data_IF_134319717581
#
_entry.id   IF_134319717581
#
_cell.length_a   1.000
_cell.length_b   1.000
_cell.length_c   1.000
_cell.angle_alpha   90.00
_cell.angle_beta   90.00
_cell.angle_gamma   90.00
#
_symmetry.space_group_name_H-M   'P 1'
#
loop_
_entity.id
_entity.type
_entity.pdbx_description
1 polymer ?
#
# COMPACT_ATOMS: atom_id res chain seq x y z
N UNK A 1 -51.93 2.99 -36.68
CA UNK A 1 -51.31 3.15 -35.35
C UNK A 1 -49.75 2.76 -34.78
N UNK A 2 -48.78 3.77 -35.74
CA UNK A 2 -47.51 3.86 -35.44
C UNK A 2 -47.28 3.66 -33.51
N UNK A 3 -46.40 2.95 -33.04
CA UNK A 3 -45.76 2.99 -31.89
C UNK A 3 -44.62 4.14 -31.91
N UNK A 4 -44.31 4.83 -31.64
CA UNK A 4 -43.17 5.53 -31.44
C UNK A 4 -41.72 4.98 -30.46
N UNK A 5 -40.69 5.01 -31.22
CA UNK A 5 -40.09 4.43 -29.83
C UNK A 5 -39.19 5.75 -29.44
N UNK A 6 -39.57 5.53 -28.27
CA UNK A 6 -38.74 6.85 -27.43
C UNK A 6 -37.02 6.56 -27.13
N UNK A 7 -36.17 7.17 -28.42
CA UNK A 7 -35.07 7.27 -28.04
C UNK A 7 -34.44 8.00 -27.04
N UNK A 8 -34.44 7.61 -25.99
CA UNK A 8 -33.59 8.33 -24.77
C UNK A 8 -32.41 9.08 -25.95
N UNK A 9 -31.74 10.28 -25.81
CA UNK A 9 -30.89 10.87 -26.03
C UNK A 9 -29.58 10.40 -25.71
N UNK A 10 -28.55 9.25 -25.30
CA UNK A 10 -27.59 9.12 -24.92
C UNK A 10 -26.50 10.70 -25.22
N UNK A 11 -26.13 10.92 -23.69
CA UNK A 11 -25.32 12.56 -23.75
C UNK A 11 -24.12 11.94 -24.05
N UNK A 12 -24.06 12.29 -25.41
CA UNK A 12 -22.24 12.10 -25.50
C UNK A 12 -21.53 12.86 -24.72
N UNK A 13 -20.94 12.51 -23.35
CA UNK A 13 -20.54 13.65 -23.08
C UNK A 13 -18.90 13.71 -23.88
N UNK A 14 -18.85 15.10 -24.04
CA UNK A 14 -17.34 15.14 -25.21
C UNK A 14 -15.95 14.60 -24.63
N UNK A 15 -15.73 13.31 -24.79
CA UNK A 15 -14.51 12.94 -24.08
C UNK A 15 -13.23 12.98 -24.64
N UNK A 16 -13.86 13.70 -25.87
CA UNK A 16 -12.25 14.73 -26.39
C UNK A 16 -11.90 15.91 -25.87
N UNK A 17 -12.88 16.76 -24.95
CA UNK A 17 -12.51 17.84 -24.13
C UNK A 17 -11.73 17.48 -22.72
N UNK A 18 -11.83 16.12 -22.55
CA UNK A 18 -11.01 15.87 -21.41
C UNK A 18 -8.99 15.59 -21.94
N UNK A 19 -8.91 14.79 -23.08
CA UNK A 19 -8.00 14.55 -23.41
C UNK A 19 -7.50 15.89 -24.44
N UNK A 20 -7.96 17.18 -24.32
CA UNK A 20 -8.00 18.14 -25.21
C UNK A 20 -7.56 19.53 -24.29
N UNK A 21 -7.97 19.42 -22.92
CA UNK A 21 -8.05 19.87 -21.34
C UNK A 21 -6.66 19.56 -20.71
N UNK A 22 -6.58 17.93 -20.86
CA UNK A 22 -5.02 17.58 -20.46
C UNK A 22 -3.63 17.76 -20.95
N UNK A 23 -4.12 17.67 -22.54
CA UNK A 23 -2.84 18.16 -23.43
C UNK A 23 -2.62 19.82 -23.37
N UNK A 24 -3.29 20.12 -23.04
CA UNK A 24 -3.27 22.05 -23.02
C UNK A 24 -2.24 22.11 -22.03
N UNK A 25 -2.73 21.47 -20.48
CA UNK A 25 -1.97 21.50 -19.70
C UNK A 25 -0.90 20.50 -18.70
N UNK A 26 -0.82 19.93 -19.76
CA UNK A 26 0.51 18.54 -18.74
C UNK A 26 1.17 19.36 -18.37
N UNK A 27 2.20 20.57 -19.00
CA UNK A 27 3.26 20.86 -18.73
C UNK A 27 3.16 21.13 -16.93
N UNK A 28 1.79 21.92 -16.95
CA UNK A 28 1.63 22.60 -15.55
C UNK A 28 1.13 21.41 -15.00
N UNK A 29 0.61 20.50 -15.16
CA UNK A 29 0.15 19.40 -14.19
C UNK A 29 1.25 18.91 -13.44
N UNK A 30 2.61 18.52 -14.50
CA UNK A 30 3.99 17.98 -13.90
C UNK A 30 4.58 18.69 -13.02
N UNK A 31 4.44 20.37 -13.48
CA UNK A 31 5.10 21.10 -12.67
C UNK A 31 4.66 21.27 -11.20
N UNK A 32 3.62 21.44 -11.38
CA UNK A 32 2.38 21.09 -9.98
C UNK A 32 2.98 19.89 -8.88
N UNK A 33 3.20 18.68 -9.59
CA UNK A 33 3.16 17.55 -9.11
C UNK A 33 4.90 17.97 -8.38
N UNK A 34 5.58 18.66 -9.14
CA UNK A 34 7.40 18.36 -8.65
C UNK A 34 7.02 19.23 -7.97
N UNK A 35 6.41 20.37 -7.93
CA UNK A 35 6.25 21.03 -6.69
C UNK A 35 5.95 20.86 -5.43
N UNK A 36 5.33 19.75 -5.11
CA UNK A 36 4.93 18.76 -4.08
C UNK A 36 6.11 17.58 -3.56
N UNK A 37 6.46 17.06 -4.37
CA UNK A 37 7.47 16.27 -4.51
C UNK A 37 8.81 17.04 -3.79
N UNK A 38 9.04 18.49 -4.35
CA UNK A 38 9.77 18.96 -3.66
C UNK A 38 9.96 19.34 -1.86
N UNK A 39 8.65 19.11 -1.28
CA UNK A 39 8.68 18.94 0.17
C UNK A 39 8.80 17.95 1.03
N UNK A 40 9.77 17.87 1.95
CA UNK A 40 10.15 16.71 2.32
C UNK A 40 9.24 16.06 3.52
N UNK A 41 7.86 15.36 3.16
CA UNK A 41 7.19 15.15 4.34
C UNK A 41 7.58 14.25 4.87
N UNK A 42 8.48 13.57 5.47
CA UNK A 42 8.86 12.43 6.06
C UNK A 42 8.32 12.60 7.61
N UNK A 43 7.19 11.57 7.68
CA UNK A 43 5.96 11.47 8.83
C UNK A 43 7.18 10.79 9.69
N UNK A 44 7.76 10.13 9.61
CA UNK A 44 8.71 9.21 10.63
C UNK A 44 9.81 10.39 11.43
N UNK A 45 10.01 11.68 10.72
CA UNK A 45 11.09 12.47 11.25
C UNK A 45 10.46 13.53 11.79
N UNK A 46 11.09 14.08 13.42
CA UNK A 46 10.56 15.47 13.82
C UNK A 46 10.60 16.72 13.59
N UNK A 47 12.04 16.33 12.46
CA UNK A 47 12.53 17.54 12.13
C UNK A 47 11.79 17.94 10.69
N UNK A 48 11.07 17.09 10.57
CA UNK A 48 10.15 17.33 9.24
C UNK A 48 9.02 17.70 9.90
N UNK A 49 8.32 18.12 10.43
CA UNK A 49 6.85 18.31 11.17
C UNK A 49 6.67 19.90 10.33
N UNK A 50 7.31 19.98 10.61
CA UNK A 50 6.88 21.84 9.60
C UNK A 50 6.48 21.52 8.07
N UNK A 51 7.48 20.84 7.70
CA UNK A 51 7.21 20.53 5.82
C UNK A 51 6.20 19.93 5.49
N UNK A 52 5.63 18.37 6.96
CA UNK A 52 3.97 17.72 6.69
C UNK A 52 3.38 18.99 6.94
N UNK A 53 3.27 19.78 7.54
CA UNK A 53 2.22 21.34 7.84
C UNK A 53 1.91 21.97 6.01
N UNK A 54 3.30 22.07 5.81
CA UNK A 54 3.57 22.75 4.48
C UNK A 54 2.87 22.25 3.29
N UNK A 55 3.45 20.90 3.39
CA UNK A 55 2.47 20.03 2.48
C UNK A 55 1.07 19.35 2.47
N UNK A 56 0.61 19.74 3.81
CA UNK A 56 -1.09 19.39 3.69
C UNK A 56 -1.59 20.81 3.24
N UNK A 57 -1.15 21.73 3.14
CA UNK A 57 -1.29 23.25 2.91
C UNK A 57 -1.63 23.47 1.66
N UNK A 58 -0.28 22.76 0.74
CA UNK A 58 -0.31 23.02 -0.96
C UNK A 58 -0.84 21.70 -1.05
N UNK A 59 -1.56 20.37 -0.71
CA UNK A 59 -2.82 19.92 -1.09
C UNK A 59 -4.23 20.71 -0.98
N UNK A 60 -4.23 21.41 0.25
CA UNK A 60 -5.64 21.93 0.71
C UNK A 60 -5.86 23.13 -0.88
N UNK A 61 -4.77 23.84 -1.04
CA UNK A 61 -4.22 24.96 -2.30
C UNK A 61 -4.81 24.29 -3.77
N UNK A 62 -3.81 22.49 -4.27
CA UNK A 62 -4.41 22.10 -5.08
C UNK A 62 -5.75 21.63 -5.49
N UNK A 63 -6.45 21.23 -4.24
CA UNK A 63 -7.61 20.63 -4.24
C UNK A 63 -8.94 21.98 -4.91
N UNK A 64 -8.91 22.94 -3.64
CA UNK A 64 -9.55 24.33 -4.18
C UNK A 64 -9.13 24.75 -5.55
N UNK A 65 -8.16 24.95 -5.94
CA UNK A 65 -7.46 25.20 -7.30
C UNK A 65 -8.48 24.59 -8.79
N UNK A 66 -8.36 23.07 -8.47
CA UNK A 66 -8.88 21.93 -9.31
C UNK A 66 -10.89 22.36 -8.88
N UNK A 67 -11.02 23.32 -8.18
CA UNK A 67 -12.86 23.15 -7.75
C UNK A 67 -13.64 22.33 -6.70
N UNK A 68 -12.70 22.20 -5.98
CA UNK A 68 -13.37 21.21 -4.79
C UNK A 68 -13.89 22.89 -4.16
N UNK A 69 -15.41 22.40 -3.65
CA UNK A 69 -16.01 23.50 -2.95
C UNK A 69 -15.68 23.64 -1.39
N UNK A 70 -15.17 22.69 -1.08
CA UNK A 70 -14.26 22.64 0.23
C UNK A 70 -13.54 22.42 0.83
N UNK A 71 -12.02 23.05 1.17
CA UNK A 71 -10.97 21.87 1.45
C UNK A 71 -10.34 22.75 2.84
N UNK A 72 -10.23 21.88 3.97
CA UNK A 72 -10.23 21.88 5.19
C UNK A 72 -8.55 21.02 5.61
N UNK A 73 -8.28 21.48 6.27
CA UNK A 73 -6.97 20.98 7.06
C UNK A 73 -7.44 20.50 8.66
N UNK A 74 -7.31 19.20 9.05
CA UNK A 74 -7.37 18.68 10.68
C UNK A 74 -6.50 18.56 11.05
N UNK A 75 -6.02 19.31 12.46
CA UNK A 75 -5.04 19.01 12.70
C UNK A 75 -5.58 17.55 13.78
N UNK A 76 -4.47 16.57 13.90
CA UNK A 76 -4.60 15.33 14.76
C UNK A 76 -3.42 15.74 16.05
N UNK A 77 -3.33 15.04 17.32
CA UNK A 77 -2.53 14.32 17.64
C UNK A 77 -1.27 14.10 16.62
N UNK A 78 -1.10 13.54 15.28
CA UNK A 78 0.31 13.13 14.67
C UNK A 78 0.39 14.32 13.86
N UNK A 79 -0.31 13.61 12.71
CA UNK A 79 0.14 14.81 11.38
C UNK A 79 -0.92 15.43 10.76
N UNK A 80 -1.16 16.22 9.96
CA UNK A 80 -2.60 17.08 10.10
C UNK A 80 -2.89 15.76 8.99
N UNK A 81 -4.64 15.92 8.43
CA UNK A 81 -5.53 15.41 7.47
C UNK A 81 -5.85 16.62 6.75
N UNK A 82 -6.20 16.35 5.37
CA UNK A 82 -6.93 17.69 4.25
C UNK A 82 -7.83 16.93 3.54
N UNK A 83 -8.94 17.26 3.99
CA UNK A 83 -10.41 16.72 3.64
C UNK A 83 -10.86 17.53 2.62
N UNK A 84 -11.61 17.32 1.89
CA UNK A 84 -11.84 18.16 0.32
C UNK A 84 -13.16 17.78 0.02
N UNK A 85 -14.20 18.11 -0.64
CA UNK A 85 -15.27 18.14 -1.40
C UNK A 85 -15.91 19.14 -2.52
N UNK A 86 -16.37 17.86 -3.39
CA UNK A 86 -16.91 18.77 -4.82
C UNK A 86 -18.44 18.14 -4.72
N UNK A 87 -19.46 18.37 -3.88
CA UNK A 87 -20.78 17.86 -3.95
C UNK A 87 -21.20 19.04 -4.95
N UNK A 88 -21.84 18.31 -5.96
CA UNK A 88 -22.40 18.74 -7.44
C UNK A 88 -24.41 18.31 -7.50
N UNK A 89 -24.42 16.94 -6.92
CA UNK A 89 -26.11 17.23 -6.46
C UNK A 89 -26.15 15.85 -5.41
N UNK A 90 -26.93 16.06 -4.68
CA UNK A 90 -27.01 14.89 -3.29
C UNK A 90 -27.47 13.44 -3.68
N UNK A 91 -28.09 14.19 -5.13
CA UNK A 91 -28.72 12.58 -5.47
C UNK A 91 -27.79 11.20 -6.29
N UNK A 92 -26.90 12.20 -6.81
CA UNK A 92 -25.69 11.74 -7.48
C UNK A 92 -24.65 10.75 -6.03
N UNK A 93 -24.34 9.97 -6.52
CA UNK A 93 -22.93 8.56 -5.76
C UNK A 93 -21.83 9.81 -5.41
N UNK A 94 -21.16 9.16 -4.58
CA UNK A 94 -20.31 10.11 -4.19
C UNK A 94 -19.05 9.24 -4.11
N UNK A 95 -18.30 9.39 -4.75
CA UNK A 95 -16.40 9.03 -4.25
C UNK A 95 -16.11 9.32 -3.50
N UNK A 96 -15.39 8.52 -2.47
CA UNK A 96 -14.07 9.22 -1.81
C UNK A 96 -12.92 8.83 -2.07
N UNK A 97 -12.06 9.59 -2.41
CA UNK A 97 -10.82 9.55 -2.77
C UNK A 97 -9.89 9.46 -1.46
N UNK A 98 -8.95 8.52 -1.45
CA UNK A 98 -8.40 8.00 -0.57
C UNK A 98 -6.32 8.54 -0.83
N UNK A 99 -5.48 8.63 -0.18
CA UNK A 99 -4.40 8.72 -0.44
C UNK A 99 -3.28 9.66 0.68
N UNK A 100 -2.42 9.45 0.79
CA UNK A 100 -1.29 10.35 1.67
C UNK A 100 0.00 10.97 1.07
N UNK A 101 -0.17 12.15 1.54
CA UNK A 101 1.27 13.28 1.47
C UNK A 101 2.44 12.93 2.18
N UNK A 102 2.17 12.09 3.15
CA UNK A 102 3.23 11.41 3.63
C UNK A 102 4.39 10.93 2.79
N UNK A 103 5.88 10.82 3.02
CA UNK A 103 6.64 9.63 2.46
C UNK A 103 7.43 9.05 3.41
N UNK A 104 8.06 8.10 2.93
CA UNK A 104 9.12 7.12 3.88
C UNK A 104 10.31 7.86 4.10
N UNK A 105 11.65 7.75 5.12
CA UNK A 105 12.67 8.19 4.92
C UNK A 105 13.68 7.97 3.67
N UNK A 106 14.46 8.73 3.33
CA UNK A 106 14.87 8.77 1.93
C UNK A 106 16.22 8.15 2.24
N UNK A 107 17.04 7.65 3.19
CA UNK A 107 17.91 6.47 3.44
C UNK A 107 17.94 5.16 2.45
N UNK A 108 19.44 4.72 2.40
CA UNK A 108 20.68 5.87 2.23
C UNK A 108 21.00 6.87 1.08
N UNK A 109 21.37 8.02 1.99
CA UNK A 109 21.20 9.27 0.72
C UNK A 109 22.38 8.78 -0.56
N UNK A 110 23.50 8.17 -0.51
CA UNK A 110 25.04 8.06 -1.40
C UNK A 110 24.47 7.09 -2.45
N UNK A 111 23.00 6.27 -1.89
CA UNK A 111 22.60 5.84 -3.35
C UNK A 111 22.00 6.16 -4.13
N UNK A 112 21.52 8.06 -4.23
CA UNK A 112 20.39 8.65 -4.68
C UNK A 112 21.39 8.93 -5.63
N UNK A 113 20.89 8.27 -7.18
CA UNK A 113 21.91 9.68 -8.11
C UNK A 113 21.14 10.79 -8.76
N UNK A 114 20.38 11.35 -8.04
CA UNK A 114 19.49 12.98 -7.57
C UNK A 114 18.98 12.84 -6.41
N UNK A 115 19.30 14.07 -5.70
CA UNK A 115 19.03 14.57 -4.61
C UNK A 115 17.60 13.84 -4.41
N UNK A 116 16.88 13.30 -3.70
CA UNK A 116 15.45 12.92 -3.51
C UNK A 116 14.41 13.45 -3.37
N UNK A 117 14.57 14.82 -2.82
CA UNK A 117 13.82 16.08 -2.61
C UNK A 117 13.89 16.76 -3.66
N UNK A 118 14.98 17.26 -4.90
CA UNK A 118 15.09 17.39 -5.77
C UNK A 118 14.75 16.85 -6.94
N UNK A 119 13.18 16.86 -7.64
CA UNK A 119 12.53 15.60 -8.39
C UNK A 119 13.63 16.26 -9.76
N UNK A 120 14.22 14.81 -10.66
CA UNK A 120 14.45 14.61 -11.95
C UNK A 120 13.87 14.19 -12.69
N UNK A 121 13.50 14.45 -14.50
CA UNK A 121 13.18 13.47 -15.40
C UNK A 121 14.12 12.85 -16.10
N UNK A 122 14.35 11.82 -15.90
CA UNK A 122 15.05 11.40 -16.99
C UNK A 122 14.43 9.93 -17.35
N UNK A 123 14.96 9.73 -18.77
CA UNK A 123 14.04 8.80 -19.91
C UNK A 123 12.64 8.20 -19.12
N UNK A 124 11.68 9.54 -19.01
CA UNK A 124 10.51 9.66 -19.07
C UNK A 124 10.00 9.29 -17.71
N UNK A 125 10.73 9.11 -17.06
CA UNK A 125 10.60 9.14 -15.76
C UNK A 125 10.62 10.16 -14.24
N UNK A 126 9.79 10.07 -13.87
CA UNK A 126 10.09 11.37 -12.38
C UNK A 126 11.09 10.80 -11.59
N UNK A 127 12.41 11.17 -11.05
CA UNK A 127 12.83 10.44 -10.16
C UNK A 127 12.51 11.70 -8.77
N UNK A 128 12.37 11.27 -7.89
CA UNK A 128 12.23 11.68 -6.43
C UNK A 128 11.52 10.38 -4.97
N UNK A 129 11.52 10.91 -4.26
CA UNK A 129 11.19 10.22 -2.99
C UNK A 129 9.59 10.95 -3.11
N UNK A 130 8.22 9.99 -3.00
CA UNK A 130 6.91 10.25 -3.14
C UNK A 130 6.66 10.12 -4.38
N UNK A 131 7.40 10.16 -5.66
CA UNK A 131 7.05 10.16 -6.62
C UNK A 131 5.99 8.96 -7.54
N UNK A 132 6.04 7.85 -6.53
CA UNK A 132 4.77 7.15 -7.04
C UNK A 132 4.36 6.84 -5.78
N UNK A 133 4.94 6.82 -4.50
CA UNK A 133 4.31 6.38 -3.29
C UNK A 133 3.82 7.68 -2.29
N UNK A 134 3.18 8.44 -2.11
CA UNK A 134 1.65 8.31 -2.97
C UNK A 134 1.59 9.77 -3.63
N UNK A 135 2.16 10.32 -3.21
CA UNK A 135 2.55 12.07 -4.09
C UNK A 135 1.71 11.86 -5.51
N UNK A 136 2.58 11.06 -6.07
CA UNK A 136 2.18 10.99 -7.70
C UNK A 136 0.47 10.47 -8.37
N UNK A 137 0.55 9.10 -7.52
CA UNK A 137 -0.66 9.16 -7.82
C UNK A 137 -1.82 9.49 -6.96
N UNK A 138 -2.09 9.66 -5.92
CA UNK A 138 -3.30 11.04 -5.42
C UNK A 138 -3.14 11.87 -6.03
N UNK A 139 -2.16 12.15 -6.56
CA UNK A 139 -2.36 13.76 -7.35
C UNK A 139 -2.88 13.49 -8.58
N UNK A 140 -2.86 12.58 -9.19
CA UNK A 140 -3.65 12.40 -10.59
C UNK A 140 -5.33 13.02 -10.56
N UNK A 141 -5.83 12.31 -9.24
CA UNK A 141 -7.13 12.60 -8.80
C UNK A 141 -7.42 14.10 -8.67
N UNK A 142 -6.63 14.60 -7.95
CA UNK A 142 -6.55 16.09 -8.19
C UNK A 142 -6.93 16.69 -9.64
N UNK A 143 -6.06 16.35 -10.44
CA UNK A 143 -5.97 17.00 -11.72
C UNK A 143 -7.05 16.17 -12.59
N UNK A 144 -7.75 15.27 -12.26
CA UNK A 144 -9.26 14.29 -12.43
C UNK A 144 -10.35 15.41 -12.51
N UNK A 145 -9.93 15.78 -11.39
CA UNK A 145 -11.62 16.38 -10.65
C UNK A 145 -11.25 17.90 -11.57
N UNK A 146 -9.98 18.52 -11.63
CA UNK A 146 -10.12 19.92 -12.41
C UNK A 146 -10.07 19.79 -13.44
N UNK A 147 -10.00 18.69 -14.84
CA UNK A 147 -10.59 18.33 -15.75
C UNK A 147 -12.06 18.51 -15.63
N UNK A 148 -12.46 17.45 -14.99
CA UNK A 148 -14.09 17.24 -14.82
C UNK A 148 -15.04 18.65 -14.19
N UNK A 149 -14.10 19.41 -13.58
CA UNK A 149 -14.67 21.11 -13.30
C UNK A 149 -14.51 21.80 -14.34
N UNK A 150 -13.26 21.85 -14.54
CA UNK A 150 -13.46 23.26 -16.26
C UNK A 150 -14.18 22.55 -17.28
N UNK A 151 -13.86 21.37 -17.40
CA UNK A 151 -15.33 21.09 -18.59
C UNK A 151 -16.82 21.40 -18.04
N UNK A 152 -16.94 21.53 -17.21
CA UNK A 152 -18.31 20.96 -16.90
C UNK A 152 -19.54 19.87 -16.99
N UNK A 153 -18.19 18.57 -16.87
CA UNK A 153 -18.31 17.08 -16.96
C UNK A 153 -18.87 16.36 -15.80
N UNK A 154 -18.51 16.56 -14.42
CA UNK A 154 -18.39 16.32 -13.56
C UNK A 154 -19.57 14.69 -13.26
N UNK A 155 -19.35 13.97 -12.83
CA UNK A 155 -21.01 13.13 -13.50
C UNK A 155 -21.31 12.57 -11.53
N UNK A 156 -20.66 13.19 -10.56
CA UNK A 156 -20.54 12.48 -9.44
C UNK A 156 -19.96 13.21 -8.20
N UNK A 157 -20.50 13.09 -7.15
CA UNK A 157 -19.84 13.63 -5.99
C UNK A 157 -18.32 13.11 -5.67
N UNK A 158 -17.15 13.52 -5.34
CA UNK A 158 -16.31 13.54 -4.96
C UNK A 158 -15.81 14.22 -3.63
N UNK A 159 -15.26 13.52 -2.81
CA UNK A 159 -14.73 13.58 -1.37
C UNK A 159 -12.86 13.27 -1.73
N UNK A 160 -12.20 14.04 -0.79
CA UNK A 160 -11.15 13.77 -0.96
C UNK A 160 -10.78 13.39 0.99
N UNK A 161 -9.90 12.27 1.47
CA UNK A 161 -9.39 12.02 2.88
C UNK A 161 -7.97 11.76 2.10
N UNK A 162 -6.89 12.88 2.24
CA UNK A 162 -5.52 13.23 1.83
C UNK A 162 -4.46 12.74 3.61
N UNK A 163 -4.64 11.96 4.22
CA UNK A 163 -3.73 12.18 5.15
C UNK A 163 -1.90 11.99 5.56
N UNK A 164 -1.23 12.09 6.30
CA UNK A 164 0.01 12.52 6.76
C UNK A 164 0.92 10.97 7.39
N UNK A 165 -0.04 10.06 7.84
CA UNK A 165 0.65 9.08 8.68
C UNK A 165 0.33 7.36 7.89
N UNK A 166 0.68 7.91 6.81
CA UNK A 166 0.27 5.96 6.14
C UNK A 166 1.30 5.00 6.34
N UNK A 167 2.83 5.73 5.80
CA UNK A 167 4.02 5.68 6.27
C UNK A 167 4.92 5.61 8.00
N UNK A 168 3.92 6.10 8.51
CA UNK A 168 4.00 5.34 10.15
C UNK A 168 2.96 4.62 10.61
N UNK A 169 2.01 3.99 9.73
CA UNK A 169 0.81 3.07 10.28
C UNK A 169 -0.47 3.96 10.87
N UNK A 170 -0.91 4.87 10.18
CA UNK A 170 -1.96 5.43 10.61
C UNK A 170 -2.60 5.76 11.74
N UNK A 171 -2.02 5.86 12.93
CA UNK A 171 -2.33 5.88 14.08
C UNK A 171 -3.23 6.85 14.64
N UNK A 172 -3.21 8.03 14.08
CA UNK A 172 -4.82 9.07 14.62
C UNK A 172 -6.08 9.03 13.46
N UNK A 173 -5.63 8.31 12.06
CA UNK A 173 -6.43 8.28 10.99
C UNK A 173 -7.99 7.49 11.89
N UNK A 174 -7.53 6.46 12.56
CA UNK A 174 -8.92 5.45 12.89
C UNK A 174 -9.84 6.48 13.99
N UNK A 175 -9.10 7.55 15.04
CA UNK A 175 -10.24 8.26 15.83
C UNK A 175 -10.76 9.36 14.88
N UNK A 176 -9.87 9.88 13.92
CA UNK A 176 -11.07 10.88 12.87
C UNK A 176 -11.74 10.05 11.85
N UNK A 177 -11.59 9.28 11.45
CA UNK A 177 -12.58 8.06 10.60
C UNK A 177 -13.82 7.77 11.67
N UNK A 178 -13.68 7.42 12.88
CA UNK A 178 -14.84 7.12 14.11
C UNK A 178 -15.31 8.40 14.37
N UNK A 179 -15.18 9.74 14.30
CA UNK A 179 -15.24 11.14 14.75
C UNK A 179 -16.19 11.67 13.81
N UNK A 180 -16.04 11.26 12.55
CA UNK A 180 -16.58 12.20 11.47
C UNK A 180 -16.77 11.11 10.42
N UNK A 181 -17.78 10.25 10.69
CA UNK A 181 -18.37 9.29 9.68
C UNK A 181 -19.79 9.95 8.84
N UNK A 182 -19.97 10.76 9.38
CA UNK A 182 -21.07 11.33 8.48
C UNK A 182 -20.27 12.38 7.57
N UNK A 183 -18.85 13.09 7.91
CA UNK A 183 -18.07 14.01 7.06
C UNK A 183 -17.61 13.01 5.67
N UNK A 184 -17.21 11.66 5.87
CA UNK A 184 -16.90 10.64 5.16
C UNK A 184 -17.78 10.01 4.43
N UNK A 185 -19.24 9.75 4.55
CA UNK A 185 -20.42 9.30 4.11
C UNK A 185 -20.11 9.49 2.75
N UNK A 186 -19.88 8.20 1.57
CA UNK A 186 -19.61 8.03 0.27
C UNK A 186 -20.36 6.76 -0.39
N UNK A 187 -20.26 6.46 -1.77
CA UNK A 187 -20.80 5.16 -1.95
C UNK A 187 -19.20 3.59 -2.19
N UNK A 188 -18.49 4.69 -1.94
CA UNK A 188 -17.62 3.50 -2.63
C UNK A 188 -16.12 4.80 -2.17
N UNK A 189 -15.19 3.61 -1.77
CA UNK A 189 -13.79 4.09 -1.51
C UNK A 189 -12.59 4.20 -3.02
N UNK A 190 -11.90 5.44 -3.40
CA UNK A 190 -10.92 4.92 -4.45
C UNK A 190 -9.62 5.33 -4.00
N UNK A 191 -8.93 3.98 -4.34
CA UNK A 191 -6.90 4.16 -3.35
C UNK A 191 -6.43 3.87 -5.01
N UNK A 192 -5.37 4.69 -5.35
CA UNK A 192 -4.51 4.86 -6.36
C UNK A 192 -3.16 4.18 -5.58
N UNK A 193 -3.16 3.82 -4.38
CA UNK A 193 -2.09 3.35 -3.84
C UNK A 193 -1.42 2.30 -4.05
N UNK A 194 -1.60 2.15 -5.32
CA UNK A 194 -1.03 0.52 -5.52
C UNK A 194 -0.23 0.18 -7.06
N UNK A 195 0.12 -0.69 -7.46
CA UNK A 195 0.47 -1.20 -8.79
C UNK A 195 -0.12 -1.89 -9.37
N UNK A 196 0.55 -1.68 -11.04
CA UNK A 196 0.33 -2.31 -12.28
C UNK A 196 0.52 -3.78 -12.41
N UNK A 197 0.64 -4.80 -13.54
CA UNK A 197 1.38 -5.89 -13.65
C UNK A 197 2.78 -4.79 -14.90
N UNK A 198 2.06 -4.15 -15.67
CA UNK A 198 3.30 -3.52 -16.40
C UNK A 198 2.41 -2.74 -17.45
N UNK A 199 2.98 -1.56 -17.76
CA UNK A 199 2.35 -0.51 -19.24
C UNK A 199 1.53 -1.07 -20.13
N UNK A 200 2.08 -2.60 -20.43
CA UNK A 200 1.57 -3.57 -21.62
C UNK A 200 0.43 -4.09 -21.40
N UNK A 201 0.38 -4.39 -19.99
CA UNK A 201 -0.65 -5.43 -19.18
C UNK A 201 -1.08 -4.81 -17.75
N UNK A 202 -2.28 -3.91 -18.28
CA UNK A 202 -2.90 -3.07 -17.03
C UNK A 202 -3.35 -4.87 -16.37
N UNK A 203 -3.30 -4.10 -14.71
CA UNK A 203 -4.04 -4.80 -13.75
C UNK A 203 -5.07 -4.08 -12.66
N UNK A 204 -5.62 -4.29 -12.15
CA UNK A 204 -6.66 -3.95 -10.90
C UNK A 204 -6.30 -4.68 -9.53
N UNK A 205 -5.85 -4.52 -8.61
CA UNK A 205 -5.13 -4.85 -7.34
C UNK A 205 -6.74 -5.31 -7.04
N UNK A 206 -7.28 -6.48 -6.34
CA UNK A 206 -8.34 -6.42 -5.22
C UNK A 206 -8.38 -6.86 -4.44
N UNK A 207 -7.20 -7.28 -3.73
CA UNK A 207 -7.06 -7.31 -2.19
C UNK A 207 -5.51 -6.92 -2.22
N UNK A 208 -5.22 -6.71 -0.76
CA UNK A 208 -4.32 -6.41 -0.12
C UNK A 208 -4.14 -7.11 1.21
N UNK A 209 -2.90 -7.30 1.27
CA UNK A 209 -2.34 -8.37 2.67
C UNK A 209 -2.45 -7.72 3.95
N UNK A 210 -2.75 -8.43 4.69
CA UNK A 210 -3.17 -7.97 6.09
C UNK A 210 -1.66 -7.95 6.59
N UNK A 211 -1.44 -7.50 7.90
CA UNK A 211 0.04 -7.47 8.68
C UNK A 211 -0.14 -8.09 10.12
N UNK A 212 1.01 -8.60 11.02
CA UNK A 212 0.81 -9.01 12.37
C UNK A 212 2.40 -8.76 12.50
N UNK A 213 2.92 -8.11 13.42
CA UNK A 213 4.40 -7.38 13.51
C UNK A 213 4.80 -7.70 14.84
N UNK A 214 5.83 -8.56 15.69
CA UNK A 214 5.81 -8.77 16.53
C UNK A 214 7.65 -8.63 16.90
N UNK A 215 7.96 -7.91 18.29
CA UNK A 215 9.15 -8.35 18.78
C UNK A 215 9.64 -9.34 19.79
N UNK A 216 10.32 -10.71 19.42
CA UNK A 216 10.75 -11.57 20.43
C UNK A 216 11.97 -11.08 21.18
N UNK A 217 11.92 -11.17 22.72
CA UNK A 217 13.08 -11.72 23.62
C UNK A 217 13.18 -12.76 23.91
N UNK A 218 14.58 -13.11 24.05
CA UNK A 218 15.02 -14.46 24.88
C UNK A 218 16.17 -13.99 25.94
N UNK A 219 15.72 -14.66 27.11
CA UNK A 219 16.43 -14.05 28.51
C UNK A 219 17.15 -15.52 28.75
N UNK A 220 18.58 -15.48 28.43
CA UNK A 220 19.07 -16.56 29.41
C UNK A 220 19.74 -16.20 30.98
N UNK A 221 21.45 -16.04 31.14
CA UNK A 221 21.91 -15.87 31.95
C UNK A 221 21.55 -14.47 32.53
N UNK A 222 22.02 -14.10 33.73
CA UNK A 222 21.74 -12.83 34.49
C UNK A 222 22.74 -11.89 34.31
N UNK A 223 23.82 -12.26 33.33
CA UNK A 223 24.90 -10.94 32.35
C UNK A 223 25.01 -12.08 31.01
N UNK A 224 26.09 -11.28 30.35
CA UNK A 224 26.69 -12.33 29.22
C UNK A 224 28.27 -13.06 30.21
N UNK A 225 28.39 -14.30 29.48
CA UNK A 225 29.18 -15.39 30.37
C UNK A 225 30.11 -15.73 29.31
N UNK A 226 31.67 -16.14 30.02
CA UNK A 226 32.53 -16.53 29.27
C UNK A 226 32.17 -17.91 28.55
N UNK A 227 32.45 -18.16 27.32
CA UNK A 227 31.87 -19.23 26.31
C UNK A 227 32.22 -20.44 26.78
N UNK A 228 34.23 -20.60 26.81
CA UNK A 228 34.88 -21.31 27.38
C UNK A 228 34.75 -21.88 28.92
N UNK A 229 33.72 -21.12 29.41
CA UNK A 229 33.85 -21.74 31.12
C UNK A 229 32.38 -22.21 31.51
N UNK A 230 31.06 -21.37 30.58
CA UNK A 230 30.03 -21.84 30.71
C UNK A 230 28.98 -22.28 29.19
N UNK A 231 30.00 -22.48 28.08
CA UNK A 231 29.39 -23.46 26.94
C UNK A 231 28.98 -24.96 26.97
N UNK A 232 27.77 -25.21 26.89
CA UNK A 232 27.16 -26.35 26.74
C UNK A 232 26.78 -26.49 28.46
N UNK A 233 26.97 -25.89 29.47
CA UNK A 233 26.13 -25.75 30.75
C UNK A 233 24.78 -25.24 31.08
N UNK A 234 25.53 -23.96 30.15
CA UNK A 234 23.95 -22.59 30.02
C UNK A 234 23.52 -22.60 28.96
N UNK A 235 22.50 -22.21 28.46
CA UNK A 235 21.44 -22.25 27.47
C UNK A 235 22.00 -20.99 26.72
N UNK A 236 22.16 -20.64 25.53
CA UNK A 236 22.45 -19.81 24.98
C UNK A 236 21.13 -18.91 24.20
N UNK A 237 21.01 -17.77 24.25
CA UNK A 237 19.91 -16.81 24.01
C UNK A 237 19.91 -16.94 22.22
N UNK A 238 21.35 -16.55 21.92
CA UNK A 238 21.12 -16.79 20.06
C UNK A 238 20.96 -17.65 19.59
N UNK A 239 21.66 -19.08 20.56
CA UNK A 239 21.55 -20.34 19.67
C UNK A 239 19.76 -20.52 19.62
N UNK A 240 18.98 -20.27 20.93
CA UNK A 240 17.89 -20.66 20.86
C UNK A 240 16.92 -19.81 20.45
N UNK A 241 17.31 -18.74 20.25
CA UNK A 241 16.64 -17.98 18.94
C UNK A 241 16.69 -18.62 17.53
N UNK A 242 17.59 -18.74 17.14
CA UNK A 242 18.15 -19.00 16.07
C UNK A 242 17.23 -20.31 15.76
N UNK A 243 17.16 -21.30 16.89
CA UNK A 243 16.36 -22.44 16.65
C UNK A 243 14.88 -22.32 16.56
N UNK A 244 14.27 -21.58 17.10
CA UNK A 244 12.50 -20.84 17.00
C UNK A 244 12.42 -20.19 15.59
N UNK A 245 13.22 -19.71 14.85
CA UNK A 245 13.41 -18.87 14.03
C UNK A 245 13.32 -20.26 12.74
N UNK A 246 14.44 -20.97 12.80
CA UNK A 246 14.33 -22.04 11.63
C UNK A 246 13.25 -22.77 11.96
N UNK A 247 12.37 -23.19 12.93
CA UNK A 247 11.49 -24.11 13.08
C UNK A 247 10.17 -23.32 12.55
N UNK A 248 9.96 -21.70 12.65
CA UNK A 248 8.57 -21.49 11.79
C UNK A 248 8.67 -21.92 10.35
N UNK A 249 9.46 -22.28 10.00
CA UNK A 249 9.40 -23.10 7.93
C UNK A 249 9.83 -24.88 8.31
N UNK A 250 8.95 -25.67 7.45
CA UNK A 250 9.37 -26.84 7.04
C UNK A 250 10.19 -26.58 5.91
N UNK A 251 10.95 -27.84 5.47
CA UNK A 251 11.84 -27.96 4.03
C UNK A 251 10.88 -27.48 2.93
N UNK A 252 9.73 -26.77 2.78
CA UNK A 252 8.80 -26.83 1.92
C UNK A 252 8.59 -25.21 1.78
N UNK A 253 8.76 -24.68 2.95
CA UNK A 253 8.72 -23.10 3.27
C UNK A 253 7.45 -22.88 3.44
N UNK A 254 6.59 -24.13 3.99
CA UNK A 254 5.24 -24.11 4.93
C UNK A 254 5.35 -23.56 6.24
N UNK A 255 4.81 -22.62 6.70
CA UNK A 255 5.15 -22.25 8.05
C UNK A 255 4.23 -23.05 9.03
N UNK A 256 5.05 -23.31 9.82
CA UNK A 256 4.52 -24.70 10.86
C UNK A 256 3.74 -24.08 12.17
N UNK A 257 3.59 -22.55 12.43
CA UNK A 257 2.47 -22.38 12.87
C UNK A 257 1.39 -22.79 13.67
N UNK A 258 1.48 -23.67 14.97
CA UNK A 258 0.33 -24.02 15.18
C UNK A 258 -1.17 -23.63 14.90
N UNK A 259 -2.28 -23.78 13.79
CA UNK A 259 -3.70 -23.19 13.58
C UNK A 259 -3.08 -22.07 12.62
N UNK A 260 -1.70 -21.64 12.13
CA UNK A 260 -2.05 -20.79 10.86
C UNK A 260 -2.59 -20.22 9.78
N UNK A 261 -3.04 -21.81 9.01
CA UNK A 261 -3.49 -21.81 8.12
C UNK A 261 -4.90 -22.04 8.35
N UNK A 262 -5.57 -21.64 9.74
CA UNK A 262 -7.06 -22.73 9.92
C UNK A 262 -8.17 -21.49 8.89
N UNK A 263 -7.48 -20.58 9.02
CA UNK A 263 -8.71 -19.29 8.55
C UNK A 263 -8.44 -18.98 7.06
N UNK A 264 -7.27 -19.66 6.48
CA UNK A 264 -7.03 -18.93 5.27
C UNK A 264 -7.86 -19.18 4.15
N UNK A 265 -8.24 -18.73 3.41
CA UNK A 265 -8.97 -18.24 2.38
C UNK A 265 -8.47 -19.01 1.49
N UNK A 266 -8.39 -20.56 0.96
CA UNK A 266 -7.59 -20.90 -0.22
C UNK A 266 -8.40 -20.20 -1.69
N UNK A 267 -7.62 -20.02 -2.61
CA UNK A 267 -8.01 -19.32 -4.22
C UNK A 267 -8.50 -20.93 -4.88
N UNK A 268 -9.54 -20.67 -5.55
CA UNK A 268 -10.17 -21.21 -6.49
C UNK A 268 -9.16 -21.86 -7.27
N UNK A 269 -9.77 -23.10 -7.92
CA UNK A 269 -8.48 -23.41 -8.87
C UNK A 269 -8.82 -22.37 -10.57
N UNK A 270 -10.04 -22.09 -10.65
CA UNK A 270 -10.25 -21.39 -11.63
C UNK A 270 -9.80 -20.17 -11.32
N UNK A 271 -9.16 -19.14 -9.99
CA UNK A 271 -8.51 -18.04 -9.41
C UNK A 271 -6.98 -18.01 -9.76
N UNK A 272 -6.77 -19.23 -9.66
CA UNK A 272 -5.36 -19.71 -9.44
C UNK A 272 -4.59 -19.87 -11.30
N UNK A 273 -5.74 -20.07 -11.53
CA UNK A 273 -5.97 -20.60 -13.55
C UNK A 273 -5.53 -18.70 -14.28
N UNK A 274 -6.61 -18.14 -13.42
CA UNK A 274 -6.13 -16.40 -13.82
C UNK A 274 -4.77 -15.88 -13.72
N UNK A 275 -4.55 -16.33 -12.19
CA UNK A 275 -2.98 -15.76 -11.59
C UNK A 275 -2.02 -15.71 -12.68
N UNK A 276 -1.96 -17.54 -12.99
CA UNK A 276 -1.02 -18.25 -13.82
C UNK A 276 -1.04 -17.70 -14.86
N UNK A 277 -2.19 -17.01 -15.50
CA UNK A 277 -2.07 -16.54 -17.03
C UNK A 277 -1.50 -14.74 -17.06
N UNK A 278 -1.23 -14.17 -16.06
CA UNK A 278 -0.70 -13.40 -15.98
C UNK A 278 0.80 -12.93 -16.22
N UNK A 279 1.24 -12.47 -16.66
CA UNK A 279 2.71 -12.49 -17.23
C UNK A 279 3.89 -12.44 -16.43
N UNK A 280 4.88 -13.26 -16.30
CA UNK A 280 5.63 -13.18 -15.69
C UNK A 280 6.95 -13.56 -15.99
N UNK A 281 7.95 -12.62 -16.26
CA UNK A 281 9.01 -12.56 -16.77
C UNK A 281 9.96 -13.11 -15.74
N UNK A 282 10.18 -14.49 -15.45
CA UNK A 282 11.41 -14.80 -13.99
C UNK A 282 12.92 -14.51 -14.44
N UNK A 283 13.34 -14.19 -15.64
CA UNK A 283 14.62 -13.80 -15.88
C UNK A 283 14.90 -12.31 -15.47
N UNK A 284 13.93 -11.87 -15.99
CA UNK A 284 14.34 -10.34 -15.71
C UNK A 284 13.79 -10.04 -14.36
N UNK A 285 12.89 -10.70 -13.90
CA UNK A 285 12.80 -10.21 -12.20
C UNK A 285 14.18 -10.82 -11.48
N UNK A 286 14.94 -11.97 -11.99
CA UNK A 286 16.16 -12.16 -11.18
C UNK A 286 16.95 -11.77 -11.60
N UNK A 287 16.92 -11.19 -12.78
CA UNK A 287 18.48 -10.16 -12.89
C UNK A 287 17.84 -8.84 -12.62
N UNK A 288 16.67 -8.26 -12.31
CA UNK A 288 16.25 -6.95 -11.45
C UNK A 288 17.06 -7.01 -10.31
N UNK A 289 16.71 -8.20 -9.46
CA UNK A 289 17.15 -8.11 -7.85
C UNK A 289 18.49 -9.02 -7.75
N UNK A 290 18.82 -9.28 -8.68
CA UNK A 290 20.42 -10.14 -8.54
C UNK A 290 20.59 -11.31 -8.30
N UNK A 291 19.04 -11.84 -8.08
CA UNK A 291 19.50 -13.63 -7.45
C UNK A 291 19.20 -14.24 -8.33
N UNK A 292 20.51 -15.47 -7.96
CA UNK A 292 20.31 -16.47 -9.38
C UNK A 292 18.89 -17.68 -8.64
N UNK A 293 18.47 -17.71 -7.85
CA UNK A 293 17.17 -18.28 -8.05
C UNK A 293 15.58 -17.67 -7.25
N UNK A 294 14.59 -18.10 -7.44
CA UNK A 294 13.22 -17.44 -6.57
C UNK A 294 13.56 -18.82 -5.41
N UNK A 295 12.52 -18.25 -4.13
CA UNK A 295 12.50 -18.77 -2.85
C UNK A 295 10.71 -18.23 -2.63
N UNK A 296 10.55 -19.38 -1.66
CA UNK A 296 9.09 -19.06 -1.33
C UNK A 296 8.65 -20.93 -0.88
N UNK A 297 7.14 -20.78 -0.81
CA UNK A 297 6.26 -22.02 -0.42
C UNK A 297 6.42 -22.86 -1.72
N UNK A 298 6.84 -24.12 -1.39
CA UNK A 298 6.66 -24.74 -2.91
C UNK A 298 5.33 -25.01 -3.28
N UNK A 299 4.94 -25.35 -4.32
CA UNK A 299 4.06 -25.17 -5.50
C UNK A 299 2.90 -24.36 -5.42
N UNK A 300 3.32 -22.94 -5.24
CA UNK A 300 2.78 -22.19 -5.89
C UNK A 300 4.03 -20.89 -6.61
N UNK A 301 3.56 -20.26 -7.76
CA UNK A 301 3.60 -19.34 -7.93
C UNK A 301 4.37 -17.80 -7.57
N UNK A 302 5.37 -17.50 -7.70
CA UNK A 302 5.96 -16.10 -7.46
C UNK A 302 4.55 -15.41 -6.92
N UNK A 303 3.82 -14.89 -8.11
CA UNK A 303 2.40 -14.05 -8.20
C UNK A 303 1.57 -14.48 -6.47
N UNK A 304 1.53 -16.23 -6.50
CA UNK A 304 0.51 -16.62 -5.92
C UNK A 304 1.37 -16.37 -4.28
N UNK A 305 2.80 -16.56 -4.72
CA UNK A 305 3.22 -16.37 -2.68
C UNK A 305 3.19 -15.03 -2.16
N UNK A 306 3.45 -13.98 -3.35
CA UNK A 306 2.84 -12.72 -2.88
C UNK A 306 1.83 -11.83 -2.64
N UNK A 307 0.87 -12.56 -3.72
CA UNK A 307 -0.86 -12.51 -3.64
C UNK A 307 -1.73 -13.32 -2.54
N UNK A 308 -1.71 -14.19 -2.72
CA UNK A 308 -2.74 -15.52 -2.03
C UNK A 308 -2.13 -16.14 -0.76
N UNK A 309 -0.63 -16.16 -0.90
CA UNK A 309 -0.13 -17.24 0.44
C UNK A 309 0.06 -15.85 1.65
N UNK A 310 -0.13 -16.59 2.85
CA UNK A 310 0.65 -15.75 3.90
C UNK A 310 2.06 -15.60 4.16
N UNK A 311 2.91 -15.37 4.81
CA UNK A 311 4.41 -15.27 4.81
C UNK A 311 4.78 -15.26 6.02
N UNK A 312 5.93 -15.64 6.78
CA UNK A 312 6.47 -14.80 7.79
C UNK A 312 8.02 -14.81 7.45
N UNK A 313 8.07 -13.66 8.13
CA UNK A 313 9.64 -12.78 7.54
C UNK A 313 10.42 -12.25 8.87
N UNK A 314 11.75 -12.37 9.15
CA UNK A 314 12.17 -12.08 10.04
C UNK A 314 12.74 -10.87 9.32
N UNK A 315 12.41 -9.54 10.53
CA UNK A 315 13.02 -7.92 9.71
C UNK A 315 13.84 -8.34 10.35
N UNK A 316 14.25 -8.65 11.62
CA UNK A 316 15.46 -8.13 12.29
C UNK A 316 15.88 -9.24 12.77
N UNK A 317 17.22 -9.27 13.81
CA UNK A 317 17.78 -10.54 14.32
C UNK A 317 19.06 -9.86 15.18
N UNK A 318 19.33 -9.87 16.42
CA UNK A 318 20.51 -9.31 16.73
C UNK A 318 20.44 -10.07 18.77
N UNK A 319 22.16 -10.32 18.68
CA UNK A 319 22.81 -10.12 20.46
C UNK A 319 23.85 -10.79 19.90
N UNK A 320 24.64 -10.31 21.58
CA UNK A 320 25.71 -11.04 21.23
C UNK A 320 26.83 -10.24 20.89
N UNK A 321 27.94 -10.18 20.76
CA UNK A 321 29.15 -9.29 20.10
C UNK A 321 28.92 -9.01 18.83
N UNK A 322 28.75 -7.64 18.05
CA UNK A 322 29.21 -7.29 16.54
C UNK A 322 30.15 -6.55 16.82
N UNK A 323 30.82 -5.67 17.97
CA UNK A 323 31.68 -5.10 17.67
C UNK A 323 33.54 -5.88 16.97
N UNK A 324 34.31 -5.00 16.62
CA UNK A 324 35.42 -5.18 16.09
C UNK A 324 36.10 -6.38 16.78
N UNK A 325 36.69 -7.17 15.94
CA UNK A 325 37.47 -8.51 16.87
C UNK A 325 36.55 -9.37 16.84
N UNK A 326 37.59 -10.36 18.02
CA UNK A 326 36.49 -12.16 18.65
C UNK A 326 36.45 -11.41 20.07
N UNK A 327 34.98 -11.76 20.34
CA UNK A 327 34.58 -12.15 22.06
C UNK A 327 34.29 -13.58 22.32
N UNK A 328 34.95 -14.13 23.06
CA UNK A 328 34.53 -15.96 23.35
C UNK A 328 33.33 -15.38 24.56
N UNK A 329 31.84 -15.11 24.15
CA UNK A 329 30.54 -14.73 24.73
C UNK A 329 29.60 -15.83 24.56
N UNK A 330 28.71 -15.88 25.90
CA UNK A 330 27.44 -16.12 25.94
C UNK A 330 26.74 -15.06 25.98
N UNK A 331 25.56 -14.45 24.80
CA UNK A 331 25.02 -13.03 25.62
C UNK A 331 23.85 -13.92 26.57
N UNK A 332 23.70 -12.66 27.30
CA UNK A 332 22.33 -13.08 28.42
C UNK A 332 21.04 -12.49 27.49
N UNK A 333 20.91 -12.41 26.57
CA UNK A 333 19.96 -11.93 25.86
C UNK A 333 19.86 -12.05 24.08
N UNK A 334 18.94 -12.06 23.32
CA UNK A 334 18.90 -12.52 21.83
C UNK A 334 17.24 -11.40 21.55
N UNK A 335 17.15 -11.26 20.34
CA UNK A 335 16.08 -10.41 19.97
C UNK A 335 16.12 -10.90 18.62
N UNK A 336 14.51 -10.28 18.09
CA UNK A 336 14.22 -10.93 16.33
C UNK A 336 12.56 -10.09 16.38
N UNK A 337 12.93 -9.37 15.38
CA UNK A 337 11.67 -9.01 14.81
C UNK A 337 10.97 -9.51 13.44
N UNK A 338 9.88 -9.55 14.20
CA UNK A 338 9.56 -10.80 13.05
C UNK A 338 7.88 -10.30 12.74
N UNK A 339 7.35 -10.22 10.83
CA UNK A 339 6.76 -10.21 10.38
C UNK A 339 5.62 -11.03 9.95
N UNK A 340 4.48 -11.43 9.82
CA UNK A 340 3.37 -12.17 9.22
C UNK A 340 3.09 -11.55 7.86
N UNK A 341 2.93 -11.21 6.74
CA UNK A 341 1.87 -10.74 5.81
C UNK A 341 0.47 -12.07 6.00
N UNK A 342 -0.39 -11.49 5.83
CA UNK A 342 -1.69 -12.25 6.16
C UNK A 342 -2.52 -11.89 5.06
N UNK A 343 -3.26 -13.04 4.54
CA UNK A 343 -4.38 -13.36 3.78
C UNK A 343 -5.72 -13.38 4.13
N UNK A 344 -6.90 -13.48 3.21
CA UNK A 344 -8.36 -12.73 3.34
C UNK A 344 -8.62 -13.96 3.99
N UNK A 345 -9.24 -13.62 5.37
CA UNK A 345 -10.08 -14.18 6.92
C UNK A 345 -9.15 -14.32 8.01
N UNK A 346 -7.68 -14.46 7.53
CA UNK A 346 -6.94 -14.46 8.95
C UNK A 346 -7.37 -12.74 9.68
N UNK A 347 -7.20 -13.35 11.30
CA UNK A 347 -7.03 -12.02 11.81
C UNK A 347 -5.87 -11.59 12.52
N UNK A 348 -5.38 -10.43 12.52
CA UNK A 348 -4.04 -9.81 12.82
C UNK A 348 -4.12 -10.77 14.46
N UNK A 349 -5.12 -10.04 15.11
CA UNK A 349 -4.98 -10.26 16.82
C UNK A 349 -4.81 -12.08 16.66
N UNK A 350 -5.35 -12.64 16.12
CA UNK A 350 -5.22 -14.24 16.58
C UNK A 350 -3.85 -14.53 15.96
N UNK A 351 -3.17 -14.04 14.85
CA UNK A 351 -2.28 -14.55 13.90
C UNK A 351 -1.26 -14.13 15.16
N UNK A 352 -1.04 -12.69 15.57
CA UNK A 352 0.02 -12.27 16.50
C UNK A 352 0.12 -13.15 17.59
N UNK A 353 -1.47 -13.56 18.02
CA UNK A 353 -1.48 -14.33 19.46
C UNK A 353 -0.85 -15.85 19.39
N UNK A 354 -0.84 -16.15 17.95
CA UNK A 354 -0.73 -17.62 17.86
C UNK A 354 1.28 -17.37 17.25
N UNK A 355 1.53 -16.27 16.77
CA UNK A 355 2.81 -16.01 17.06
C UNK A 355 3.66 -16.45 18.48
N UNK A 356 2.93 -14.87 19.26
CA UNK A 356 3.39 -14.94 20.59
C UNK A 356 3.31 -16.57 21.80
N UNK A 357 2.46 -17.26 21.46
CA UNK A 357 2.45 -18.53 21.99
C UNK A 357 3.50 -19.42 21.61
N UNK A 358 3.61 -19.29 20.46
CA UNK A 358 4.43 -20.17 19.51
C UNK A 358 5.97 -20.14 20.14
N UNK A 359 6.41 -18.82 20.38
CA UNK A 359 7.56 -18.43 20.70
C UNK A 359 7.89 -18.87 21.63
N UNK A 360 6.84 -18.52 22.85
CA UNK A 360 6.88 -18.45 24.25
C UNK A 360 6.82 -20.47 24.72
N UNK A 361 6.11 -21.00 24.07
CA UNK A 361 5.89 -22.59 24.06
C UNK A 361 7.41 -23.08 23.76
N UNK A 362 8.12 -22.65 23.22
CA UNK A 362 9.45 -23.24 23.10
C UNK A 362 11.00 -23.25 23.89
N UNK A 363 10.46 -21.84 25.12
CA UNK A 363 11.07 -21.43 26.02
C UNK A 363 11.62 -23.05 26.67
N UNK A 364 12.91 -23.41 26.99
CA UNK A 364 13.02 -24.29 27.73
C UNK A 364 13.52 -23.77 29.16
N UNK A 365 13.68 -24.98 30.29
CA UNK A 365 13.53 -24.33 31.71
C UNK A 365 15.24 -23.92 31.80
N UNK A 366 14.91 -22.21 32.54
CA UNK A 366 15.64 -21.10 33.14
C UNK A 366 16.17 -20.11 31.98
N UNK A 367 15.02 -20.27 30.80
CA UNK A 367 15.00 -19.34 30.16
C UNK A 367 13.72 -18.69 29.91
N UNK A 368 13.62 -17.38 29.71
CA UNK A 368 12.65 -16.70 29.85
C UNK A 368 12.21 -16.04 27.95
N UNK A 369 11.09 -16.23 27.43
CA UNK A 369 11.08 -15.96 26.24
C UNK A 369 9.65 -14.90 26.17
N UNK A 370 10.43 -13.31 25.81
CA UNK A 370 8.83 -12.33 25.55
C UNK A 370 8.73 -12.06 24.36
N UNK A 371 7.49 -12.06 23.83
CA UNK A 371 6.73 -11.82 22.48
C UNK A 371 6.03 -10.77 22.98
N UNK A 372 6.60 -9.48 21.90
CA UNK A 372 5.33 -7.68 22.46
C UNK A 372 5.04 -8.01 20.83
N UNK A 373 3.95 -7.67 20.98
CA UNK A 373 2.95 -7.24 20.10
C UNK A 373 3.44 -5.38 19.53
N UNK A 374 3.49 -5.36 18.17
CA UNK A 374 4.44 -3.69 17.78
C UNK A 374 2.88 -3.04 17.03
N UNK A 375 2.63 -3.37 15.67
CA UNK A 375 1.47 -2.86 15.28
C UNK A 375 0.78 -4.29 14.12
N UNK A 376 -0.24 -4.24 13.69
CA UNK A 376 -0.93 -4.96 12.56
C UNK A 376 -2.18 -4.14 11.54
N UNK A 377 -2.37 -5.23 11.15
CA UNK A 377 -3.46 -5.05 10.30
C UNK A 377 -4.54 -5.82 9.13
N UNK A 378 -5.62 -6.20 9.23
CA UNK A 378 -6.60 -7.00 8.23
C UNK A 378 -6.59 -7.34 6.82
N UNK A 379 -5.92 -8.41 6.24
CA UNK A 379 -6.10 -7.83 5.20
C UNK A 379 -7.66 -7.47 4.44
N UNK A 380 -7.80 -6.90 3.01
CA UNK A 380 -8.42 -6.64 2.58
C UNK A 380 -9.04 -7.56 1.27
N UNK A 381 -10.18 -7.96 0.53
CA UNK A 381 -10.49 -8.03 -0.78
C UNK A 381 -11.81 -7.15 -1.28
N UNK A 382 -11.54 -6.94 -2.82
CA UNK A 382 -12.53 -5.97 -3.16
C UNK A 382 -13.12 -7.47 -4.09
N UNK A 383 -14.64 -6.69 -3.78
CA UNK A 383 -15.88 -7.93 -4.47
C UNK A 383 -15.47 -7.67 -5.99
N UNK A 384 -15.24 -8.55 -7.04
CA UNK A 384 -14.73 -7.76 -8.36
C UNK A 384 -16.35 -8.21 -9.28
N UNK A 385 -17.19 -8.56 -8.26
CA UNK A 385 -18.34 -8.30 -8.94
C UNK A 385 -19.49 -7.29 -8.55
N UNK A 386 -19.04 -6.44 -8.04
CA UNK A 386 -19.24 -4.79 -7.63
C UNK A 386 -19.35 -3.90 -8.56
N UNK A 387 -20.35 -3.30 -8.44
CA UNK A 387 -20.27 -1.95 -9.55
C UNK A 387 -18.93 -1.35 -9.68
N UNK A 388 -18.33 -0.69 -8.45
CA UNK A 388 -17.35 -0.06 -8.45
C UNK A 388 -16.18 -0.60 -9.30
N UNK A 389 -15.90 -1.90 -9.11
CA UNK A 389 -14.88 -2.86 -9.87
C UNK A 389 -15.18 -2.44 -11.22
N UNK A 390 -16.26 -3.56 -11.69
CA UNK A 390 -16.78 -2.98 -12.91
C UNK A 390 -16.72 -2.01 -13.94
N UNK A 391 -16.77 -0.65 -13.01
CA UNK A 391 -16.05 0.63 -13.22
C UNK A 391 -15.28 1.09 -13.71
N UNK A 392 -14.32 0.68 -12.72
CA UNK A 392 -12.91 0.92 -12.89
C UNK A 392 -11.59 -0.21 -14.06
N UNK A 393 -12.45 -1.22 -14.17
CA UNK A 393 -12.52 -2.09 -15.27
C UNK A 393 -12.82 -1.77 -16.86
N UNK A 394 -13.62 -1.15 -17.02
CA UNK A 394 -14.48 -0.14 -18.34
C UNK A 394 -13.38 0.89 -18.21
N UNK A 395 -13.10 1.38 -17.05
CA UNK A 395 -12.44 2.86 -17.20
C UNK A 395 -10.81 2.54 -17.62
N UNK A 396 -10.12 1.57 -17.63
CA UNK A 396 -8.97 1.03 -17.23
C UNK A 396 -8.76 0.34 -18.90
N UNK A 397 -9.44 -0.20 -18.66
CA UNK A 397 -10.13 -1.08 -20.59
C UNK A 397 -10.45 0.10 -21.60
N UNK A 398 -10.88 1.28 -21.58
CA UNK A 398 -10.96 2.26 -22.48
C UNK A 398 -9.77 3.12 -22.48
N UNK A 399 -8.88 3.18 -21.79
CA UNK A 399 -7.57 3.96 -22.03
C UNK A 399 -6.38 3.55 -22.10
N UNK A 400 -6.02 2.23 -21.60
CA UNK A 400 -5.24 0.78 -22.00
C UNK A 400 -5.63 0.07 -23.44
N UNK A 401 -6.89 0.39 -23.78
CA UNK A 401 -7.08 -0.77 -24.99
C UNK A 401 -7.14 -2.08 -24.69
N UNK A 402 -6.79 -2.49 -23.19
CA UNK A 402 -6.82 -4.15 -22.88
C UNK A 402 -7.57 -4.27 -21.56
N UNK A 403 -8.28 -5.26 -21.00
CA UNK A 403 -8.87 -5.47 -20.23
C UNK A 403 -8.58 -5.83 -18.80
N UNK A 404 -8.11 -5.20 -17.99
CA UNK A 404 -7.07 -5.51 -16.92
C UNK A 404 -7.22 -6.83 -16.36
N UNK A 405 -5.99 -7.41 -15.61
CA UNK A 405 -6.02 -8.54 -14.91
C UNK A 405 -6.42 -8.58 -13.65
N UNK A 406 -7.42 -9.05 -12.84
CA UNK A 406 -7.26 -9.07 -11.32
C UNK A 406 -6.30 -9.51 -10.66
N UNK A 407 -5.60 -9.02 -10.05
CA UNK A 407 -4.65 -9.51 -8.90
C UNK A 407 -4.42 -8.43 -7.68
N UNK A 408 -3.88 -10.00 -6.61
CA UNK A 408 -3.79 -9.21 -5.72
C UNK A 408 -2.40 -8.88 -5.45
N UNK A 409 -2.26 -7.86 -4.41
CA UNK A 409 -1.27 -7.10 -4.01
C UNK A 409 -0.51 -7.64 -2.90
N UNK A 410 0.43 -7.00 -2.95
CA UNK A 410 1.78 -7.92 -1.94
C UNK A 410 1.64 -6.53 -0.73
N UNK A 411 1.43 -5.96 -0.84
CA UNK A 411 1.49 -5.05 0.16
C UNK A 411 -0.01 -4.85 1.19
N UNK A 412 0.37 -4.04 2.41
CA UNK A 412 -0.99 -3.84 3.23
C UNK A 412 -0.90 -2.49 2.96
N UNK A 413 -2.13 -2.34 3.40
CA UNK A 413 -3.05 -1.06 3.33
C UNK A 413 -3.71 -0.99 4.38
N UNK A 414 -3.52 -0.61 5.66
CA UNK A 414 -3.97 -1.13 6.87
C UNK A 414 -5.41 -0.58 7.28
N UNK A 415 -5.78 0.96 6.78
CA UNK A 415 -6.79 1.69 7.03
C UNK A 415 -7.98 0.75 5.96
N UNK A 416 -7.71 0.28 4.77
CA UNK A 416 -8.98 -0.57 4.06
C UNK A 416 -10.00 -1.09 4.95
N UNK A 417 -9.18 -2.10 5.74
CA UNK A 417 -10.03 -2.83 6.65
C UNK A 417 -11.18 -2.05 7.71
N UNK A 418 -10.14 -0.65 8.14
CA UNK A 418 -10.68 0.53 9.41
C UNK A 418 -11.89 1.16 8.33
N UNK A 419 -12.09 1.22 6.87
CA UNK A 419 -13.28 2.08 6.20
C UNK A 419 -14.08 0.69 5.99
N UNK A 420 -13.85 0.12 5.54
CA UNK A 420 -15.00 -1.10 5.63
C UNK A 420 -15.98 -1.55 6.88
N UNK A 421 -15.26 -1.47 7.98
CA UNK A 421 -15.67 -1.23 9.51
C UNK A 421 -16.48 -0.08 10.40
N UNK A 422 -15.97 0.87 9.70
CA UNK A 422 -16.36 2.00 10.17
C UNK A 422 -17.44 2.75 9.90
N UNK A 423 -17.37 2.73 8.20
CA UNK A 423 -17.48 3.35 7.12
C UNK A 423 -19.03 2.33 6.64
N UNK A 424 -18.52 1.11 6.52
CA UNK A 424 -19.54 0.21 5.71
C UNK A 424 -19.37 0.13 4.56
N UNK A 425 -17.89 1.45 3.57
CA UNK A 425 -17.61 1.33 2.09
C UNK A 425 -17.02 0.41 1.54
N UNK A 426 -16.84 -0.13 0.25
CA UNK A 426 -16.30 -0.69 -0.15
C UNK A 426 -15.21 0.09 -1.03
N UNK A 427 -14.18 -0.44 -1.40
CA UNK A 427 -12.79 -0.21 -1.82
C UNK A 427 -12.73 -0.45 -3.03
N UNK A 428 -11.96 -0.40 -4.00
CA UNK A 428 -11.64 -0.31 -5.34
C UNK A 428 -9.96 0.80 -5.21
N UNK A 429 -9.18 -0.49 -5.98
CA UNK A 429 -7.85 0.17 -6.13
C UNK A 429 -7.97 0.25 -7.73
N UNK A 430 -7.40 1.49 -7.93
CA UNK A 430 -6.86 1.99 -9.71
C UNK A 430 -5.41 2.59 -9.44
N UNK A 431 -4.45 1.45 -9.01
CA UNK A 431 -2.86 1.94 -9.07
C UNK A 431 -2.26 1.79 -10.27
N UNK A 432 -1.19 2.71 -10.45
CA UNK A 432 -0.50 2.87 -11.52
C UNK A 432 0.82 2.98 -11.63
N UNK A 433 1.06 2.69 -10.13
CA UNK A 433 2.36 2.42 -10.25
C UNK A 433 3.01 1.25 -10.95
N UNK A 434 4.57 0.79 -10.49
CA UNK A 434 5.00 -0.33 -10.92
C UNK A 434 5.90 -1.51 -10.06
N UNK A 435 5.83 -2.30 -9.77
CA UNK A 435 6.89 -3.19 -9.29
C UNK A 435 8.21 -2.81 -9.25
N UNK A 436 8.93 -2.14 -10.42
CA UNK A 436 9.89 -1.55 -10.92
C UNK A 436 10.01 -0.07 -10.49
N UNK A 437 9.04 0.52 -9.50
CA UNK A 437 9.31 2.03 -9.51
C UNK A 437 10.07 2.23 -8.27
N UNK A 438 10.70 1.06 -7.36
CA UNK A 438 11.75 1.09 -6.21
C UNK A 438 10.93 2.04 -4.50
N UNK A 439 9.64 1.51 -4.65
CA UNK A 439 8.90 2.38 -3.32
C UNK A 439 9.60 2.22 -2.28
N UNK A 440 10.24 2.91 -1.34
CA UNK A 440 10.69 2.76 -0.02
C UNK A 440 12.40 2.58 -0.24
N UNK A 441 12.98 2.91 -1.49
CA UNK A 441 14.26 2.40 -1.79
C UNK A 441 15.19 3.60 -2.41
N UNK A 442 16.29 3.73 -2.79
CA UNK A 442 16.78 5.07 -3.20
C UNK A 442 16.24 5.01 -4.91
N UNK A 443 16.26 5.93 -5.39
CA UNK A 443 15.73 6.26 -6.52
C UNK A 443 14.12 5.73 -7.33
N UNK A 444 13.35 5.65 -5.86
CA UNK A 444 12.13 5.81 -6.07
C UNK A 444 11.64 6.47 -7.96
N UNK A 445 11.03 6.46 -8.53
CA UNK A 445 10.64 6.66 -9.59
C UNK A 445 9.03 6.31 -10.30
N UNK A 446 8.32 7.64 -11.08
CA UNK A 446 7.52 7.15 -11.40
C UNK A 446 7.16 7.39 -12.75
N UNK A 447 6.83 6.45 -14.01
CA UNK A 447 7.14 6.96 -15.42
C UNK A 447 5.76 8.32 -15.61
N UNK A 448 5.94 9.11 -16.40
CA UNK A 448 5.31 9.87 -16.66
C UNK A 448 3.78 9.53 -17.56
N UNK A 449 4.30 8.60 -18.41
CA UNK A 449 3.39 8.09 -19.44
C UNK A 449 1.98 7.25 -17.77
N UNK A 450 2.84 6.50 -17.22
CA UNK A 450 1.71 6.34 -15.85
C UNK A 450 0.87 6.83 -15.43
N UNK A 451 1.48 8.24 -15.16
CA UNK A 451 0.79 9.61 -14.38
C UNK A 451 -0.58 10.24 -15.32
N UNK A 452 0.11 10.20 -16.61
CA UNK A 452 -0.84 10.95 -17.62
C UNK A 452 -1.79 9.97 -18.16
N UNK A 453 -1.81 8.88 -17.87
CA UNK A 453 -2.59 7.39 -18.40
C UNK A 453 -3.85 7.49 -16.86
N UNK A 454 -3.44 8.19 -15.66
CA UNK A 454 -4.08 7.88 -14.57
C UNK A 454 -4.94 9.14 -14.55
N UNK A 455 -4.42 10.04 -14.68
CA UNK A 455 -4.74 11.37 -15.27
C UNK A 455 -6.34 11.19 -16.37
N UNK A 456 -6.13 10.66 -16.96
CA UNK A 456 -6.89 10.21 -18.44
C UNK A 456 -8.02 9.04 -17.70
N UNK A 457 -8.02 8.10 -17.30
CA UNK A 457 -8.35 6.73 -16.98
C UNK A 457 -9.17 7.42 -15.71
N UNK A 458 -8.82 8.10 -14.85
CA UNK A 458 -9.86 8.45 -13.64
C UNK A 458 -11.08 9.07 -13.89
N UNK A 459 -11.33 10.55 -14.88
CA UNK A 459 -12.49 10.88 -15.20
C UNK A 459 -13.73 9.57 -15.68
N UNK A 460 -12.87 8.84 -16.57
CA UNK A 460 -13.89 7.51 -17.06
C UNK A 460 -14.30 6.47 -15.70
N UNK A 461 -13.67 6.68 -14.95
CA UNK A 461 -14.12 5.27 -13.50
C UNK A 461 -15.61 6.54 -13.02
N UNK A 462 -15.19 7.63 -12.89
CA UNK A 462 -16.32 8.36 -12.53
C UNK A 462 -17.66 8.60 -13.54
N UNK A 463 -17.52 8.60 -15.06
CA UNK A 463 -18.45 8.03 -16.00
C UNK A 463 -19.45 6.98 -15.47
N UNK A 464 -18.47 6.11 -15.71
CA UNK A 464 -18.77 4.63 -15.45
C UNK A 464 -19.67 4.00 -14.06
N UNK A 465 -19.15 5.18 -13.09
CA UNK A 465 -19.60 4.86 -11.71
C UNK A 465 -20.77 5.63 -11.63
N UNK A 466 -21.07 6.48 -12.00
CA UNK A 466 -22.41 7.12 -11.93
C UNK A 466 -23.41 6.25 -12.89
N UNK A 467 -22.71 5.73 -13.84
CA UNK A 467 -24.13 4.62 -14.51
C UNK A 467 -24.71 4.14 -13.50
N UNK A 468 -26.01 3.63 -13.87
CA UNK A 468 -26.64 2.84 -12.69
C UNK A 468 -26.50 1.59 -12.89
N UNK A 469 -26.52 0.44 -12.37
CA UNK A 469 -26.29 -0.69 -12.61
C UNK A 469 -27.46 -1.21 -13.16
#
# INVERSE_FOLDING_TARGET
MCRKSSTHPFNTYPMNSWKEYQTLHQERFLEELLELLRIPSVSARTENKPHMQTCAELVQKRLLEAGASRAEIFSTPGHPIVFAEKIIDPAKPTVLVYGHYDVQPADPLELWTTPPFEPSIRDGKIFARGACDDKGQFFMHVKALEIMTATGTLPVNIKFLIEGEEEVGSSHLADFVKSNKALLQADVILISDTSMLSMETPSIDVGVRGLSYIEVEVTGPNRDLHSGVYGGAVANPATLLAKMIASCHDENNHITLPGFYDDVLEASAGERTKMAGAPFDEAAYKKDLGIPALWGEKGFTTHERTGIRPTLEVNGIWGGYTGEGSKTVLPSKAFAKISCRLVPNQKSADITKKMIDYFQSMAPAGVTVTATEHHGGEPYLTPIDSHAYRSAAKAIAQTFGKEPIPVRGGGSIPICALFEKELGLKIVFMGFGLDSDNLHSPNEKYDLFNFYKGIETIPYFHLYFAEKS
#
